data_IF_508267184680
#
_entry.id   IF_508267184680
#
_cell.length_a   1.000
_cell.length_b   1.000
_cell.length_c   1.000
_cell.angle_alpha   90.00
_cell.angle_beta   90.00
_cell.angle_gamma   90.00
#
_symmetry.space_group_name_H-M   'P 1'
#
loop_
_entity.id
_entity.type
_entity.pdbx_description
1 polymer ?
#
# COMPACT_ATOMS: atom_id res chain seq x y z
N UNK A 1 -19.92 25.51 -1.11
CA UNK A 1 -21.21 24.73 -0.26
C UNK A 1 -20.28 24.21 0.81
N UNK A 2 -20.55 23.33 2.10
CA UNK A 2 -20.13 22.58 3.43
C UNK A 2 -19.64 21.46 2.85
N UNK A 3 -20.50 20.66 1.45
CA UNK A 3 -19.96 19.15 1.08
C UNK A 3 -18.97 19.15 0.52
N UNK A 4 -18.71 20.62 -0.45
CA UNK A 4 -17.60 20.60 -1.23
C UNK A 4 -16.12 20.63 -0.49
N UNK A 5 -16.19 21.42 0.73
CA UNK A 5 -15.00 21.79 1.56
C UNK A 5 -14.67 20.71 2.12
N UNK A 6 -15.86 19.66 2.46
CA UNK A 6 -15.84 18.25 3.04
C UNK A 6 -15.11 17.33 2.26
N UNK A 7 -15.70 17.05 1.06
CA UNK A 7 -15.22 16.28 -0.26
C UNK A 7 -13.51 16.69 0.00
N UNK A 8 -13.45 17.99 -0.03
CA UNK A 8 -11.88 18.24 -0.38
C UNK A 8 -10.72 17.98 0.57
N UNK A 9 -11.28 17.80 1.74
CA UNK A 9 -10.84 17.43 3.05
C UNK A 9 -10.39 16.04 2.97
N UNK A 10 -11.46 15.37 2.57
CA UNK A 10 -11.73 13.92 2.20
C UNK A 10 -10.43 13.30 1.65
N UNK A 11 -10.64 14.06 0.23
CA UNK A 11 -9.54 13.82 -0.57
C UNK A 11 -8.41 14.39 -0.73
N UNK A 12 -7.94 15.14 0.25
CA UNK A 12 -6.61 15.70 0.93
C UNK A 12 -6.60 14.80 1.81
N UNK A 13 -6.88 14.34 2.73
CA UNK A 13 -6.47 13.52 3.72
C UNK A 13 -5.90 11.87 3.09
N UNK A 14 -6.41 11.28 1.82
CA UNK A 14 -6.27 10.32 1.71
C UNK A 14 -5.28 10.59 0.52
N UNK A 15 -4.94 11.48 -0.18
CA UNK A 15 -3.48 12.26 -0.50
C UNK A 15 -2.40 12.01 0.11
N UNK A 16 -2.78 12.62 1.22
CA UNK A 16 -2.24 12.76 2.15
C UNK A 16 -1.30 11.19 3.08
N UNK A 17 -2.00 10.34 2.83
CA UNK A 17 -1.73 8.99 3.36
C UNK A 17 -1.10 8.21 2.70
N UNK A 18 -0.92 8.85 1.21
CA UNK A 18 -0.04 8.06 0.22
C UNK A 18 1.68 8.12 0.38
N UNK A 19 2.14 7.38 0.69
CA UNK A 19 3.55 7.13 1.10
C UNK A 19 4.57 6.21 0.24
N UNK A 20 6.00 5.83 -0.11
CA UNK A 20 6.80 5.14 -0.22
C UNK A 20 7.31 4.40 0.95
N UNK A 21 6.98 3.19 0.47
CA UNK A 21 7.80 2.30 1.66
C UNK A 21 9.05 1.55 1.08
N UNK A 22 10.03 1.27 1.68
CA UNK A 22 11.04 0.34 0.95
C UNK A 22 11.58 -0.18 2.08
N UNK A 23 11.91 -2.06 1.72
CA UNK A 23 12.29 -2.46 2.28
C UNK A 23 12.15 -4.37 2.20
N UNK A 24 12.46 -5.43 3.53
CA UNK A 24 11.90 -6.87 3.13
C UNK A 24 11.39 -6.80 3.81
N UNK A 25 9.69 -7.80 3.20
CA UNK A 25 9.08 -8.31 3.89
C UNK A 25 9.16 -9.60 4.76
N UNK A 26 8.57 -10.06 5.72
CA UNK A 26 9.00 -11.85 6.28
C UNK A 26 7.74 -12.52 5.57
N UNK A 27 7.96 -13.49 4.81
CA UNK A 27 7.04 -14.37 4.15
C UNK A 27 7.19 -16.07 4.55
N UNK A 28 6.03 -16.32 4.94
CA UNK A 28 5.74 -17.68 5.44
C UNK A 28 5.26 -18.75 4.20
N UNK A 29 6.25 -19.56 3.83
CA UNK A 29 5.77 -21.11 2.79
C UNK A 29 5.45 -21.67 3.48
N UNK A 30 4.57 -22.89 3.29
CA UNK A 30 3.83 -23.84 3.65
C UNK A 30 5.23 -24.78 3.62
N UNK A 31 5.92 -24.76 3.36
CA UNK A 31 7.47 -25.48 2.84
C UNK A 31 9.16 -25.20 3.74
N UNK A 32 8.69 -23.72 4.21
CA UNK A 32 9.62 -23.18 4.86
C UNK A 32 9.29 -22.95 6.39
N UNK A 33 10.35 -23.56 7.10
CA UNK A 33 10.13 -22.66 8.53
C UNK A 33 11.42 -22.99 8.91
N UNK A 34 12.03 -21.27 9.53
CA UNK A 34 11.38 -20.77 9.82
C UNK A 34 10.78 -19.61 8.41
N UNK A 35 9.91 -18.10 8.75
CA UNK A 35 9.83 -17.08 8.12
C UNK A 35 11.09 -16.26 7.22
N UNK A 36 11.01 -16.26 6.06
CA UNK A 36 12.13 -15.87 5.31
C UNK A 36 12.29 -14.69 4.74
N UNK A 37 12.78 -13.92 5.01
CA UNK A 37 13.21 -12.53 4.26
C UNK A 37 12.91 -12.62 2.75
N UNK A 38 11.55 -12.13 2.30
CA UNK A 38 11.52 -11.91 0.54
C UNK A 38 12.66 -10.97 -0.11
N UNK A 39 12.96 -10.96 -1.09
CA UNK A 39 13.56 -9.80 -1.82
C UNK A 39 13.42 -8.60 -1.20
N UNK A 40 13.75 -7.63 -1.42
CA UNK A 40 13.91 -5.99 -1.07
C UNK A 40 12.51 -5.62 -2.46
N UNK A 41 12.23 -4.78 -1.67
CA UNK A 41 10.87 -4.07 -2.96
C UNK A 41 10.78 -2.72 -2.27
N UNK A 42 10.17 -1.90 -3.29
CA UNK A 42 9.54 -1.19 -2.81
C UNK A 42 8.34 -0.49 -3.18
N UNK A 43 7.12 0.17 -2.30
CA UNK A 43 6.04 0.28 -2.68
C UNK A 43 5.35 1.39 -2.34
N UNK A 44 5.09 2.17 -3.52
CA UNK A 44 4.47 3.74 -3.77
C UNK A 44 2.82 3.12 -2.82
N UNK A 45 2.24 3.62 -2.34
CA UNK A 45 0.38 3.08 -1.65
C UNK A 45 -0.07 4.33 -1.11
N UNK A 46 -1.02 4.55 -0.96
CA UNK A 46 -2.50 5.02 0.04
C UNK A 46 -1.86 4.15 1.10
N UNK A 47 -2.81 4.93 2.26
CA UNK A 47 -2.67 3.65 3.43
C UNK A 47 -3.88 4.06 4.16
N UNK A 48 -4.62 3.27 4.71
CA UNK A 48 -5.74 2.81 5.79
C UNK A 48 -5.87 4.37 6.62
N UNK A 49 -4.75 4.43 7.43
CA UNK A 49 -4.48 5.41 8.37
C UNK A 49 -3.24 5.44 9.15
N UNK A 50 -3.03 6.98 8.47
CA UNK A 50 -1.81 7.42 9.16
C UNK A 50 -1.13 6.97 10.80
N UNK A 51 -2.04 6.97 11.34
CA UNK A 51 -2.19 6.53 12.94
C UNK A 51 -2.16 5.44 13.58
N UNK A 52 -2.80 4.11 12.68
CA UNK A 52 -3.16 2.81 12.93
C UNK A 52 -2.30 1.76 11.83
N UNK A 53 -2.64 2.26 10.58
CA UNK A 53 -2.24 1.75 9.73
C UNK A 53 -1.55 1.90 8.50
N UNK A 54 -0.36 2.44 8.91
CA UNK A 54 0.24 3.18 8.12
C UNK A 54 1.61 2.40 7.48
N UNK A 55 0.38 1.74 6.69
CA UNK A 55 1.26 0.54 5.29
C UNK A 55 0.54 -0.15 4.14
N UNK A 56 0.61 -0.99 3.25
CA UNK A 56 -0.28 -1.04 2.34
C UNK A 56 -1.00 -2.26 2.86
N UNK A 57 -2.39 -2.17 2.10
CA UNK A 57 -3.29 -3.09 2.46
C UNK A 57 -3.85 -3.55 0.66
N UNK A 58 -3.35 -4.64 0.41
CA UNK A 58 -3.75 -4.86 -0.39
C UNK A 58 -5.60 -4.50 -1.43
N UNK A 59 -6.27 -5.00 -0.51
CA UNK A 59 -7.81 -4.85 -0.83
C UNK A 59 -8.48 -3.50 -0.11
N UNK A 60 -8.03 -2.86 0.38
CA UNK A 60 -8.24 -1.66 0.94
C UNK A 60 -7.63 -0.59 -0.03
N UNK A 61 -6.55 -0.69 -0.96
CA UNK A 61 -5.81 -0.17 -2.02
C UNK A 61 -6.89 -0.30 -3.06
N UNK A 62 -7.34 -1.36 -3.46
CA UNK A 62 -8.60 -1.18 -4.11
C UNK A 62 -10.10 0.13 -4.74
N UNK A 63 -9.95 0.36 -3.31
CA UNK A 63 -11.22 1.26 -2.75
C UNK A 63 -10.48 2.28 -3.20
N UNK A 64 -9.27 2.97 -2.49
CA UNK A 64 -8.48 4.03 -2.11
C UNK A 64 -8.24 4.60 -4.43
N UNK A 65 -7.83 3.47 -4.70
CA UNK A 65 -7.86 3.99 -6.48
C UNK A 65 -9.08 4.03 -7.36
N UNK A 66 -10.18 4.01 -6.54
CA UNK A 66 -11.74 4.84 -7.13
C UNK A 66 -11.83 5.83 -7.13
N UNK A 67 -11.01 6.29 -5.71
CA UNK A 67 -10.94 7.78 -5.84
C UNK A 67 -9.70 8.46 -6.62
N UNK A 68 -8.74 7.94 -6.19
CA UNK A 68 -7.60 8.37 -6.84
C UNK A 68 -7.55 8.26 -8.03
N UNK A 69 -7.84 7.26 -8.69
CA UNK A 69 -7.63 7.50 -10.25
C UNK A 69 -9.05 8.10 -10.68
N UNK A 70 -9.90 8.59 -10.26
CA UNK A 70 -10.54 10.05 -10.97
C UNK A 70 -9.91 11.76 -10.56
N UNK A 71 -8.81 11.40 -9.86
CA UNK A 71 -8.30 12.26 -9.26
C UNK A 71 -7.31 12.82 -10.61
N UNK A 72 -6.24 11.47 -9.95
CA UNK A 72 -4.99 11.61 -11.32
C UNK A 72 -4.80 9.93 -11.60
N UNK A 73 -5.53 10.28 -13.04
CA UNK A 73 -4.85 8.29 -13.64
C UNK A 73 -3.37 8.18 -13.48
N UNK A 74 -2.36 9.04 -13.29
CA UNK A 74 -1.24 9.08 -13.43
C UNK A 74 -0.94 7.62 -12.68
N UNK A 75 -1.13 9.00 -11.27
CA UNK A 75 -0.41 8.61 -10.48
C UNK A 75 -1.31 6.93 -9.65
N UNK A 76 -2.41 6.67 -9.70
CA UNK A 76 -3.03 5.45 -9.73
C UNK A 76 -2.60 4.54 -10.55
N UNK A 77 -2.00 4.59 -12.00
CA UNK A 77 -1.29 3.63 -12.18
C UNK A 77 0.23 3.46 -12.05
N UNK A 78 0.95 4.48 -11.41
CA UNK A 78 2.62 3.96 -10.72
C UNK A 78 1.79 3.12 -9.52
N UNK A 79 0.78 3.90 -8.67
CA UNK A 79 0.41 2.88 -7.32
C UNK A 79 -0.10 1.20 -7.27
N UNK A 80 -0.64 1.33 -8.36
CA UNK A 80 -0.84 -0.20 -9.03
C UNK A 80 0.02 -0.90 -9.81
N UNK A 81 0.89 -0.26 -10.49
CA UNK A 81 2.33 -0.59 -10.95
C UNK A 81 3.06 -1.39 -9.75
N UNK A 82 3.56 -0.78 -8.69
CA UNK A 82 4.32 -0.99 -7.76
C UNK A 82 3.73 -2.12 -6.64
N UNK A 83 2.03 -2.18 -7.19
CA UNK A 83 1.53 -3.62 -6.07
C UNK A 83 1.96 -4.90 -6.80
N UNK A 84 1.84 -4.93 -8.12
CA UNK A 84 1.71 -5.77 -9.22
C UNK A 84 3.52 -5.96 -9.16
N UNK A 85 4.22 -5.16 -9.06
CA UNK A 85 5.77 -5.61 -8.99
C UNK A 85 5.96 -6.29 -7.57
N UNK A 86 5.17 -6.13 -6.88
CA UNK A 86 4.85 -6.97 -5.47
C UNK A 86 4.72 -8.86 -5.72
N UNK A 87 4.32 -9.55 -6.51
CA UNK A 87 3.28 -10.24 -7.03
C UNK A 87 4.89 -11.45 -7.44
N UNK A 88 4.65 -12.48 -6.74
CA UNK A 88 5.80 -13.71 -6.80
C UNK A 88 5.50 -14.17 -8.02
N UNK A 89 6.19 -15.21 -8.06
CA UNK A 89 6.24 -16.16 -9.34
C UNK A 89 4.82 -17.33 -9.28
N UNK A 90 4.30 -17.54 -8.78
CA UNK A 90 2.69 -18.12 -8.56
C UNK A 90 1.72 -16.84 -8.42
N UNK A 91 1.72 -16.04 -8.63
CA UNK A 91 0.88 -15.16 -8.94
C UNK A 91 0.23 -14.15 -7.61
N UNK A 92 1.28 -14.79 -6.22
CA UNK A 92 0.32 -14.23 -5.14
C UNK A 92 1.25 -12.46 -4.60
N UNK A 93 0.76 -12.03 -3.88
CA UNK A 93 0.99 -10.53 -3.57
C UNK A 93 0.28 -10.35 -1.91
N UNK A 94 1.46 -10.49 -0.80
CA UNK A 94 1.54 -10.21 0.40
C UNK A 94 0.00 -9.37 0.63
N UNK A 95 -0.96 -9.45 1.96
CA UNK A 95 -2.45 -8.91 1.69
C UNK A 95 -2.07 -7.90 2.50
N UNK A 96 -1.10 -7.42 3.41
CA UNK A 96 -0.13 -6.16 4.32
C UNK A 96 0.94 -6.63 3.38
N UNK A 97 1.61 -5.16 4.08
CA UNK A 97 2.85 -4.50 2.92
C UNK A 97 3.92 -4.24 4.17
N UNK A 98 4.60 -4.88 4.99
CA UNK A 98 5.19 -4.43 6.26
C UNK A 98 6.98 -4.70 5.58
N UNK A 99 7.25 -3.56 5.06
CA UNK A 99 8.47 -3.50 4.86
C UNK A 99 9.50 -2.61 5.41
N UNK A 100 10.71 -3.27 6.13
CA UNK A 100 11.70 -2.21 6.57
C UNK A 100 11.43 -2.62 7.99
N UNK A 101 11.80 -1.88 9.07
CA UNK A 101 11.99 -1.77 10.41
C UNK A 101 10.71 -0.53 10.92
N UNK A 102 10.71 0.11 10.37
CA UNK A 102 9.66 0.90 10.57
C UNK A 102 8.18 1.07 10.82
N UNK A 103 8.45 -0.22 9.29
CA UNK A 103 6.54 -0.59 9.18
C UNK A 103 6.41 -1.68 10.09
N UNK A 104 7.24 -2.13 10.61
CA UNK A 104 7.34 -3.74 11.56
C UNK A 104 7.07 -3.14 13.07
N UNK A 105 7.48 -1.58 13.35
CA UNK A 105 7.38 -1.08 15.00
C UNK A 105 5.98 -0.71 15.06
N UNK A 106 5.09 -0.95 14.22
CA UNK A 106 3.57 -0.23 14.05
C UNK A 106 2.80 -1.56 14.10
#
# INVERSE_FOLDING_TARGET
PPQRRFAQAALSELLGGVGYFHGRSLVQSPLEEPPAAAPEAGLLTAVPSRSFFPRGFLWDEGFHQLLLGRWDAALSREVLAHWLDLMNAEGWIPREQILGEEARAK
#
